data_IF_219259803268
#
_entry.id   IF_219259803268
#
_cell.length_a   1.000
_cell.length_b   1.000
_cell.length_c   1.000
_cell.angle_alpha   90.00
_cell.angle_beta   90.00
_cell.angle_gamma   90.00
#
_symmetry.space_group_name_H-M   'P 1'
#
loop_
_entity.id
_entity.type
_entity.pdbx_description
1 polymer ?
#
# COMPACT_ATOMS: atom_id res chain seq x y z
N UNK A 1 -3.17 13.35 5.69
CA UNK A 1 -2.91 12.14 5.75
C UNK A 1 -3.67 11.31 4.63
N UNK A 2 -3.04 10.15 4.20
CA UNK A 2 -4.23 9.61 3.29
C UNK A 2 -5.33 9.03 3.56
N UNK A 3 -6.81 9.21 3.37
CA UNK A 3 -7.67 9.37 3.06
C UNK A 3 -8.37 8.45 3.60
N UNK A 4 -7.72 6.88 3.26
CA UNK A 4 -7.99 6.07 3.85
C UNK A 4 -8.01 5.93 5.60
N UNK A 5 -6.71 6.35 5.57
CA UNK A 5 -6.19 5.98 7.22
C UNK A 5 -7.24 7.77 7.67
N UNK A 6 -6.99 8.60 7.66
CA UNK A 6 -8.25 9.71 7.96
C UNK A 6 -9.51 9.34 8.41
N UNK A 7 -10.04 8.23 7.35
CA UNK A 7 -11.60 7.17 7.60
C UNK A 7 -12.09 6.93 8.24
N UNK A 8 -10.80 5.77 8.66
CA UNK A 8 -11.52 4.43 9.52
C UNK A 8 -10.33 5.54 11.00
N UNK A 9 -9.53 5.98 10.80
CA UNK A 9 -9.17 6.44 12.47
C UNK A 9 -7.71 5.65 12.78
N UNK A 10 -7.31 4.47 11.62
CA UNK A 10 -6.05 3.75 12.01
C UNK A 10 -5.02 4.40 12.11
N UNK A 11 -3.74 3.88 13.19
CA UNK A 11 -2.58 4.54 13.37
C UNK A 11 -2.03 4.11 11.67
N UNK A 12 -1.01 5.35 11.33
CA UNK A 12 0.01 4.49 10.63
C UNK A 12 0.56 3.50 10.82
N UNK A 13 0.78 2.50 10.11
CA UNK A 13 2.33 1.47 10.14
C UNK A 13 3.28 2.30 11.33
N UNK A 14 3.94 1.08 11.72
CA UNK A 14 5.22 1.51 12.41
C UNK A 14 6.55 0.75 11.84
N UNK A 15 7.72 1.69 11.69
CA UNK A 15 9.00 0.49 11.33
C UNK A 15 9.44 -0.30 12.43
N UNK A 16 9.80 -1.64 12.46
CA UNK A 16 9.80 -3.01 13.26
C UNK A 16 8.35 -3.28 13.79
N UNK A 17 7.77 -2.72 13.35
CA UNK A 17 6.28 -3.93 13.21
C UNK A 17 6.57 -5.16 12.70
N UNK A 18 5.70 -6.16 13.45
CA UNK A 18 5.68 -7.62 12.69
C UNK A 18 4.26 -7.56 12.38
N UNK A 19 4.13 -8.41 10.90
CA UNK A 19 2.88 -9.08 10.76
C UNK A 19 2.85 -10.28 10.00
N UNK A 20 1.75 -11.11 10.41
CA UNK A 20 1.42 -12.03 9.96
C UNK A 20 1.06 -11.87 8.58
N UNK A 21 1.15 -12.43 7.77
CA UNK A 21 1.00 -12.38 6.01
C UNK A 21 0.13 -13.52 6.05
N UNK A 22 -1.28 -13.60 5.37
CA UNK A 22 -2.45 -14.40 5.61
C UNK A 22 -3.06 -14.83 4.42
N UNK A 23 -3.20 -15.42 3.58
CA UNK A 23 -3.26 -15.71 2.19
C UNK A 23 -4.95 -15.51 2.20
N UNK A 24 -5.36 -16.31 0.83
CA UNK A 24 -6.76 -16.12 0.47
C UNK A 24 -7.89 -17.49 1.07
N UNK A 25 -7.21 -17.91 1.84
CA UNK A 25 -7.58 -19.40 2.29
C UNK A 25 -7.91 -18.64 4.07
N UNK A 26 -7.24 -17.67 4.72
CA UNK A 26 -7.01 -17.28 6.09
C UNK A 26 -6.37 -18.07 6.46
N UNK A 27 -5.07 -18.66 6.12
CA UNK A 27 -3.86 -19.25 6.39
C UNK A 27 -2.40 -18.17 6.49
N UNK A 28 -1.81 -18.46 7.95
CA UNK A 28 -0.95 -17.42 8.50
C UNK A 28 0.40 -18.58 7.24
N UNK A 29 1.09 -18.08 6.53
CA UNK A 29 2.12 -18.10 5.34
C UNK A 29 3.34 -17.55 5.62
N UNK A 30 2.93 -16.74 6.59
CA UNK A 30 4.50 -15.61 6.70
C UNK A 30 5.23 -15.22 7.35
N UNK A 31 5.95 -14.17 8.49
CA UNK A 31 6.03 -13.19 9.44
C UNK A 31 6.62 -11.96 8.82
N UNK A 32 6.35 -11.27 8.68
CA UNK A 32 6.79 -9.60 7.47
C UNK A 32 6.88 -8.81 9.50
N UNK A 33 8.29 -8.04 8.42
CA UNK A 33 8.63 -7.03 9.56
C UNK A 33 8.93 -5.99 8.91
N UNK A 34 7.73 -4.67 9.01
CA UNK A 34 7.93 -3.23 8.56
C UNK A 34 9.51 -3.13 8.82
N UNK A 35 10.15 -2.41 7.50
CA UNK A 35 11.88 -1.84 7.73
C UNK A 35 11.73 -0.57 7.72
N UNK A 36 10.77 0.04 6.79
CA UNK A 36 10.17 1.74 6.70
C UNK A 36 8.84 1.97 6.30
N UNK A 37 8.62 3.06 6.58
CA UNK A 37 6.70 3.68 6.42
C UNK A 37 7.41 5.04 6.05
N UNK A 38 7.29 5.13 4.83
CA UNK A 38 6.72 6.59 3.96
C UNK A 38 5.81 7.26 3.92
N UNK A 39 5.00 8.29 4.55
CA UNK A 39 3.90 9.03 3.69
C UNK A 39 4.88 10.01 2.99
N UNK A 40 4.30 10.02 1.45
CA UNK A 40 4.64 10.65 0.50
C UNK A 40 3.92 10.75 -0.36
N UNK A 41 3.85 12.39 -1.55
CA UNK A 41 3.22 12.53 -2.55
C UNK A 41 2.99 10.85 -3.21
N UNK A 42 2.18 10.68 -4.14
CA UNK A 42 2.39 9.47 -5.26
C UNK A 42 3.57 9.88 -6.31
N UNK A 43 3.93 10.80 -7.15
CA UNK A 43 4.37 11.34 -7.50
C UNK A 43 6.02 11.09 -6.76
N UNK A 44 6.49 11.04 -6.09
CA UNK A 44 7.42 10.47 -5.51
C UNK A 44 7.90 8.99 -5.63
N UNK A 45 6.79 8.21 -6.36
CA UNK A 45 7.23 6.53 -6.29
C UNK A 45 8.34 6.90 -7.24
N UNK A 46 8.93 6.28 -7.44
CA UNK A 46 10.17 5.77 -8.69
C UNK A 46 10.16 4.13 -8.57
N UNK A 47 10.88 3.99 -10.23
CA UNK A 47 10.62 2.42 -10.45
C UNK A 47 11.31 1.42 -9.65
N UNK A 48 12.24 2.12 -8.52
CA UNK A 48 12.91 0.51 -7.53
C UNK A 48 11.60 0.43 -6.75
N UNK A 49 11.06 0.77 -6.15
CA UNK A 49 9.72 1.05 -5.62
C UNK A 49 8.74 0.25 -6.28
N UNK A 50 8.31 0.48 -7.35
CA UNK A 50 7.18 0.12 -8.10
C UNK A 50 7.74 -1.38 -8.25
N UNK A 51 9.30 -1.65 -8.94
CA UNK A 51 9.38 -3.21 -9.03
C UNK A 51 9.56 -3.74 -8.05
N UNK A 52 9.85 -3.34 -6.43
CA UNK A 52 10.20 -4.06 -5.39
C UNK A 52 9.22 -4.39 -4.61
N UNK A 53 7.69 -3.89 -5.12
CA UNK A 53 6.50 -4.44 -4.74
C UNK A 53 6.02 -5.46 -5.04
N UNK A 54 7.15 -6.02 -6.35
CA UNK A 54 6.63 -7.04 -7.04
C UNK A 54 5.42 -7.76 -7.52
N UNK A 55 4.12 -7.52 -7.82
CA UNK A 55 3.59 -7.41 -8.61
C UNK A 55 3.74 -7.76 -10.12
N UNK A 56 4.65 -7.42 -10.83
CA UNK A 56 5.46 -7.20 -11.76
C UNK A 56 4.78 -5.72 -13.26
N UNK A 57 5.41 -4.77 -11.98
CA UNK A 57 5.07 -3.58 -12.74
C UNK A 57 6.77 -3.24 -13.34
N UNK A 58 7.03 -2.83 -14.53
CA UNK A 58 8.45 -2.72 -14.92
C UNK A 58 8.82 -1.68 -14.80
N UNK A 59 7.22 -0.48 -14.93
CA UNK A 59 7.30 1.03 -14.91
C UNK A 59 6.53 1.71 -13.48
N UNK A 60 7.13 3.14 -13.14
CA UNK A 60 6.21 3.45 -12.58
C UNK A 60 5.02 4.39 -13.26
N UNK A 61 4.40 4.13 -14.07
CA UNK A 61 3.22 4.20 -14.95
C UNK A 61 2.01 3.19 -14.81
N UNK A 62 2.84 2.15 -14.97
CA UNK A 62 1.82 0.57 -14.64
C UNK A 62 1.81 0.46 -13.54
N UNK A 63 2.58 1.09 -12.67
CA UNK A 63 2.18 1.10 -11.09
C UNK A 63 1.30 1.61 -11.09
N UNK A 64 1.32 2.80 -11.46
CA UNK A 64 0.06 4.08 -11.09
C UNK A 64 -0.93 3.93 -11.16
N UNK A 65 -0.95 3.17 -12.70
CA UNK A 65 -2.01 3.15 -13.25
C UNK A 65 -2.91 1.96 -12.25
N UNK A 66 -2.28 1.04 -11.75
CA UNK A 66 -3.16 0.08 -11.58
C UNK A 66 -3.47 -0.03 -10.00
N UNK A 67 -2.84 1.03 -9.43
CA UNK A 67 -2.89 1.79 -7.82
C UNK A 67 -4.83 2.88 -7.97
N UNK A 68 -4.27 3.43 -8.98
CA UNK A 68 -4.99 4.54 -9.09
C UNK A 68 -6.70 3.86 -9.83
N UNK A 69 -6.43 3.03 -10.54
CA UNK A 69 -7.45 1.96 -10.76
C UNK A 69 -8.39 0.86 -9.20
N UNK A 70 -7.56 0.88 -8.41
CA UNK A 70 -7.49 0.01 -7.25
C UNK A 70 -8.57 1.31 -6.06
N UNK A 71 -7.81 2.15 -6.27
CA UNK A 71 -7.86 3.34 -5.18
C UNK A 71 -9.27 4.26 -6.05
N UNK A 72 -9.77 4.24 -6.83
CA UNK A 72 -10.82 4.76 -7.37
C UNK A 72 -11.80 3.70 -7.80
N UNK A 73 -11.80 2.51 -7.38
CA UNK A 73 -12.73 1.24 -7.42
C UNK A 73 -14.17 1.44 -6.71
N UNK A 74 -14.72 0.56 -7.19
CA UNK A 74 -15.73 0.58 -6.12
C UNK A 74 -16.13 0.28 -4.81
N UNK A 75 -14.85 -0.68 -4.19
CA UNK A 75 -14.86 -1.04 -3.10
C UNK A 75 -14.10 0.04 -1.97
N UNK A 76 -13.41 0.66 -2.67
CA UNK A 76 -13.03 1.87 -1.94
C UNK A 76 -13.85 3.07 -2.12
N UNK A 77 -14.22 3.14 -3.35
CA UNK A 77 -15.14 3.97 -3.36
C UNK A 77 -16.56 4.12 -1.69
N UNK A 78 -17.14 2.63 -1.51
CA UNK A 78 -18.30 2.76 -0.83
C UNK A 78 -17.29 2.71 0.24
N UNK A 79 -16.27 2.32 0.97
CA UNK A 79 -15.26 2.87 1.88
C UNK A 79 -15.39 3.67 2.24
N UNK A 80 -15.09 4.91 1.01
CA UNK A 80 -14.65 6.07 1.70
C UNK A 80 -16.36 6.93 1.64
N UNK A 81 -16.94 6.61 0.88
CA UNK A 81 -18.56 7.00 1.10
C UNK A 81 -18.62 8.25 -0.39
N UNK A 82 -17.63 7.64 -1.53
CA UNK A 82 -17.24 8.66 -2.34
C UNK A 82 -16.08 8.17 -3.15
N UNK A 83 -16.08 8.05 -4.33
CA UNK A 83 -14.59 8.03 -5.11
C UNK A 83 -14.01 9.27 -4.86
N UNK A 84 -12.29 8.67 -4.57
CA UNK A 84 -11.62 9.46 -4.41
C UNK A 84 -10.68 10.35 -5.70
N UNK A 85 -10.26 11.39 -5.73
CA UNK A 85 -9.63 12.00 -6.99
C UNK A 85 -8.17 11.95 -6.20
N UNK A 86 -7.64 11.04 -7.19
CA UNK A 86 -6.08 10.40 -7.40
C UNK A 86 -5.25 11.44 -8.28
N UNK A 87 -4.19 12.67 -7.64
CA UNK A 87 -3.40 13.44 -8.29
C UNK A 87 -2.30 13.06 -7.82
N UNK A 88 -1.34 13.73 -8.22
CA UNK A 88 0.32 14.14 -8.32
C UNK A 88 0.80 14.51 -6.59
N UNK A 89 -0.28 15.13 -5.92
CA UNK A 89 0.08 15.47 -4.58
C UNK A 89 -0.97 14.50 -3.73
N UNK A 90 -1.78 13.34 -4.05
CA UNK A 90 -2.36 12.47 -3.41
C UNK A 90 -1.11 11.76 -2.63
N UNK A 91 -1.30 12.14 -0.96
CA UNK A 91 -0.17 11.37 -0.07
C UNK A 91 -0.82 9.89 -0.14
N UNK A 92 0.43 8.73 -0.11
CA UNK A 92 0.35 7.48 0.33
C UNK A 92 1.04 7.31 1.38
N UNK A 93 0.69 5.72 1.82
CA UNK A 93 1.72 5.02 2.72
C UNK A 93 2.40 3.96 1.80
N UNK A 94 3.75 4.49 2.01
CA UNK A 94 4.81 3.33 0.81
C UNK A 94 5.50 2.68 2.11
N UNK A 95 4.95 1.17 2.42
CA UNK A 95 6.16 0.84 3.42
C UNK A 95 7.13 -0.37 2.60
N UNK A 96 7.97 -0.67 3.46
CA UNK A 96 9.06 -1.52 2.61
C UNK A 96 8.92 -2.48 4.26
N UNK A 97 9.21 -3.76 3.59
CA UNK A 97 8.99 -5.05 4.54
C UNK A 97 10.43 -6.03 4.23
N UNK A 98 10.32 -6.77 5.18
CA UNK A 98 11.30 -8.05 4.84
C UNK A 98 10.51 -9.28 5.15
N UNK A 99 11.17 -10.10 4.73
CA UNK A 99 10.32 -11.85 5.55
C UNK A 99 11.12 -12.20 6.31
N UNK A 100 10.88 -12.71 7.67
CA UNK A 100 11.55 -13.07 8.40
C UNK A 100 11.50 -14.92 8.72
N UNK A 101 10.53 -15.44 7.97
CA UNK A 101 9.97 -16.48 7.62
C UNK A 101 8.70 -17.04 6.84
N UNK A 102 8.24 -18.39 6.54
CA UNK A 102 7.34 -19.13 6.66
C UNK A 102 6.94 -19.18 8.03
N UNK A 103 5.72 -19.38 8.28
CA UNK A 103 4.96 -20.16 9.21
C UNK A 103 4.21 -21.30 8.84
#
# INVERSE_FOLDING_TARGET
MPADYEHCGDPLPVGGRWTALIDSAGRRVALLQTTQVRVAPIREIDEAFARDEGEGYDTVAQWRAAHERFWTGPEMSAFLGGTPIVVDDTLIVAERFRLLGPV
#
